data_IF_030920420601
#
_entry.id   IF_030920420601
#
_cell.length_a   1.000
_cell.length_b   1.000
_cell.length_c   1.000
_cell.angle_alpha   90.00
_cell.angle_beta   90.00
_cell.angle_gamma   90.00
#
_symmetry.space_group_name_H-M   'P 1'
#
loop_
_entity.id
_entity.type
_entity.pdbx_description
1 polymer ?
#
# COMPACT_ATOMS: atom_id res chain seq x y z
N UNK A 1 1.47 -23.77 15.80
CA UNK A 1 0.67 -23.01 14.82
C UNK A 1 1.23 -21.71 14.44
N UNK A 2 0.91 -21.41 13.06
CA UNK A 2 1.62 -20.31 12.06
C UNK A 2 0.86 -18.90 12.97
N UNK A 3 2.08 -18.45 13.53
CA UNK A 3 1.29 -16.88 13.63
C UNK A 3 1.31 -15.76 12.59
N UNK A 4 -0.14 -15.50 12.30
CA UNK A 4 -0.63 -15.02 11.05
C UNK A 4 -0.52 -13.25 12.00
N UNK A 5 0.91 -12.48 11.38
CA UNK A 5 1.39 -11.13 11.43
C UNK A 5 0.90 -10.60 10.94
N UNK A 6 -0.21 -9.63 11.28
CA UNK A 6 -0.77 -8.30 10.57
C UNK A 6 0.18 -7.21 10.25
N UNK A 7 0.82 -6.69 8.99
CA UNK A 7 1.72 -5.59 8.56
C UNK A 7 1.12 -4.56 8.62
N UNK A 8 1.73 -3.94 9.51
CA UNK A 8 0.90 -2.46 10.30
C UNK A 8 1.51 -1.56 9.46
N UNK A 9 3.09 -1.60 9.15
CA UNK A 9 3.43 -0.42 8.50
C UNK A 9 2.93 -0.56 6.89
N UNK A 10 2.98 -1.95 6.43
CA UNK A 10 2.30 -1.71 5.36
C UNK A 10 0.89 -1.53 4.84
N UNK A 11 0.40 -1.35 5.80
CA UNK A 11 -1.15 -0.81 6.06
C UNK A 11 -1.30 0.47 6.05
N UNK A 12 -0.56 1.12 6.86
CA UNK A 12 -0.44 2.37 7.38
C UNK A 12 0.07 3.37 6.01
N UNK A 13 1.19 2.53 5.06
CA UNK A 13 1.47 3.07 3.99
C UNK A 13 0.42 2.89 3.24
N UNK A 14 -0.43 1.78 2.89
CA UNK A 14 -1.15 2.37 1.51
C UNK A 14 -2.76 3.22 2.03
N UNK A 15 -2.90 3.01 3.63
CA UNK A 15 -3.81 4.53 3.85
C UNK A 15 -3.47 5.66 3.33
N UNK A 16 -1.97 5.99 3.60
CA UNK A 16 -1.19 7.16 3.31
C UNK A 16 -1.03 7.13 1.86
N UNK A 17 -1.16 6.65 0.98
CA UNK A 17 -1.12 6.36 -0.17
C UNK A 17 -2.44 7.11 -0.91
N UNK A 18 -3.27 6.20 -0.08
CA UNK A 18 -5.03 6.41 -0.12
C UNK A 18 -5.33 7.73 -0.41
N UNK A 19 -4.85 8.82 1.35
CA UNK A 19 -4.90 10.01 1.33
C UNK A 19 -4.22 10.93 0.55
N UNK A 20 -3.19 10.36 0.13
CA UNK A 20 -2.50 11.52 -1.07
C UNK A 20 -2.54 11.37 -2.07
N UNK A 21 -3.51 10.10 -2.60
CA UNK A 21 -4.14 10.60 -4.07
C UNK A 21 -5.61 10.86 -3.87
N UNK A 22 -5.95 11.10 -3.00
CA UNK A 22 -7.06 12.11 -2.28
C UNK A 22 -7.23 13.49 -2.45
N UNK A 23 -5.87 13.60 -2.05
CA UNK A 23 -5.11 15.29 -1.60
C UNK A 23 -5.26 15.76 -0.01
N UNK A 24 -6.02 14.30 0.50
CA UNK A 24 -6.31 14.89 1.89
C UNK A 24 -5.09 15.06 2.94
N UNK A 25 -5.69 15.54 4.23
CA UNK A 25 -4.41 15.78 5.37
C UNK A 25 -5.38 14.40 6.42
N UNK A 26 -4.60 14.31 7.55
CA UNK A 26 -5.26 13.27 8.12
C UNK A 26 -6.21 13.84 9.35
N UNK A 27 -6.95 15.02 9.53
CA UNK A 27 -7.74 15.27 10.11
C UNK A 27 -8.86 15.48 9.29
N UNK A 28 -8.87 15.08 8.00
CA UNK A 28 -10.19 14.76 6.74
C UNK A 28 -10.30 13.36 7.09
N UNK A 29 -8.99 12.75 6.93
CA UNK A 29 -8.96 10.95 7.00
C UNK A 29 -9.79 10.78 7.96
N UNK A 30 -9.79 11.42 9.00
CA UNK A 30 -10.53 11.26 10.38
C UNK A 30 -11.63 11.86 10.28
N UNK A 31 -12.36 12.91 9.93
CA UNK A 31 -13.70 12.98 9.83
C UNK A 31 -13.89 11.85 8.61
N UNK A 32 -13.51 11.75 7.74
CA UNK A 32 -14.05 10.68 6.52
C UNK A 32 -14.45 9.17 6.83
N UNK A 33 -13.29 9.08 7.91
CA UNK A 33 -13.31 7.08 8.18
C UNK A 33 -13.83 7.16 9.57
N UNK A 34 -14.19 8.16 10.46
CA UNK A 34 -14.85 7.95 11.70
C UNK A 34 -13.57 7.38 12.72
N UNK A 35 -12.24 7.60 12.05
CA UNK A 35 -11.66 7.24 13.24
C UNK A 35 -10.49 8.45 13.78
N UNK A 36 -10.60 8.08 15.17
CA UNK A 36 -10.01 9.51 15.50
C UNK A 36 -8.61 9.64 15.37
N UNK A 37 -8.16 11.12 15.19
CA UNK A 37 -7.29 11.41 14.84
C UNK A 37 -5.62 11.37 15.53
N UNK A 38 -5.89 10.73 17.10
CA UNK A 38 -5.36 9.96 17.85
C UNK A 38 -5.11 8.90 17.30
N UNK A 39 -6.07 7.90 17.10
CA UNK A 39 -5.53 6.74 16.62
C UNK A 39 -5.20 6.29 15.15
N UNK A 40 -4.88 7.50 14.32
CA UNK A 40 -4.39 7.78 13.20
C UNK A 40 -2.91 7.86 13.34
N UNK A 41 -2.59 8.59 14.37
CA UNK A 41 -1.42 8.79 14.96
C UNK A 41 -0.50 7.85 16.01
N UNK A 42 -1.27 7.12 16.31
CA UNK A 42 -1.20 5.88 16.99
C UNK A 42 -0.32 5.03 16.19
N UNK A 43 -1.17 4.65 14.72
CA UNK A 43 -0.96 4.37 13.96
C UNK A 43 0.29 3.98 12.74
N UNK A 44 0.49 5.69 13.07
CA UNK A 44 1.51 6.18 12.20
C UNK A 44 2.99 6.00 13.25
N UNK A 45 2.88 5.76 14.43
CA UNK A 45 4.24 5.32 15.50
C UNK A 45 4.00 3.72 15.12
N UNK A 46 3.03 2.81 14.73
CA UNK A 46 3.67 1.50 14.18
C UNK A 46 2.93 0.66 15.54
N UNK A 47 1.64 1.36 16.00
CA UNK A 47 0.60 0.73 16.80
C UNK A 47 -0.22 0.25 16.34
N UNK A 48 -1.07 -1.21 16.48
CA UNK A 48 -2.03 -1.59 16.11
C UNK A 48 -3.34 -1.27 16.07
N UNK A 49 -4.55 -1.07 15.14
CA UNK A 49 -5.51 -0.28 15.22
C UNK A 49 -6.52 -1.76 16.07
N UNK A 50 -7.57 -1.06 16.65
CA UNK A 50 -8.35 -2.24 17.56
C UNK A 50 -9.33 -3.00 16.19
N UNK A 51 -9.58 -3.14 16.06
CA UNK A 51 -11.22 -4.26 14.98
C UNK A 51 -11.79 -3.23 14.73
N UNK A 52 -12.48 -1.98 15.11
CA UNK A 52 -13.43 -1.11 14.68
C UNK A 52 -12.57 -0.35 13.70
N UNK A 53 -11.42 -0.03 14.42
CA UNK A 53 -10.69 1.19 13.53
C UNK A 53 -10.23 0.60 12.16
N UNK A 54 -9.49 -0.33 12.59
CA UNK A 54 -9.08 -1.17 11.33
C UNK A 54 -10.15 -1.18 9.86
N UNK A 55 -12.03 -1.87 10.67
CA UNK A 55 -12.87 -2.19 9.95
C UNK A 55 -13.10 -0.50 8.75
N UNK A 56 -13.21 0.14 9.81
CA UNK A 56 -13.50 1.65 9.35
C UNK A 56 -12.45 2.25 8.37
N UNK A 57 -10.85 2.17 8.71
CA UNK A 57 -10.33 2.13 7.79
C UNK A 57 -9.90 1.63 6.25
N UNK A 58 -10.07 0.43 6.61
CA UNK A 58 -10.31 -0.98 5.34
C UNK A 58 -11.64 -0.30 4.38
N UNK A 59 -12.91 -0.07 4.68
CA UNK A 59 -13.66 0.49 4.32
C UNK A 59 -13.61 1.91 3.29
N UNK A 60 -13.46 2.80 3.92
CA UNK A 60 -12.86 3.97 3.59
C UNK A 60 -11.16 3.94 2.46
N UNK A 61 -10.82 3.35 2.71
CA UNK A 61 -9.75 3.37 1.63
C UNK A 61 -10.07 2.07 0.44
N UNK A 62 -10.86 1.47 0.85
CA UNK A 62 -10.90 0.70 -0.46
C UNK A 62 -10.23 -0.73 -0.30
N UNK A 63 -9.62 -0.74 0.82
CA UNK A 63 -8.28 -1.82 0.92
C UNK A 63 -9.29 -3.25 1.41
N UNK A 64 -8.43 -3.92 1.44
CA UNK A 64 -8.62 -5.52 1.81
C UNK A 64 -7.93 -5.72 3.49
N UNK A 65 -8.25 -6.12 4.51
CA UNK A 65 -7.39 -6.82 5.53
C UNK A 65 -6.31 -7.67 5.06
N UNK A 66 -7.19 -8.57 4.52
CA UNK A 66 -6.21 -9.52 4.12
C UNK A 66 -4.74 -9.63 3.33
N UNK A 67 -4.98 -8.74 2.52
CA UNK A 67 -3.91 -8.11 2.40
C UNK A 67 -2.58 -7.65 2.94
N UNK A 68 -2.67 -7.57 3.86
CA UNK A 68 -1.48 -7.18 5.54
C UNK A 68 -1.17 -7.89 5.91
N UNK A 69 -1.72 -9.50 5.97
CA UNK A 69 -2.20 -10.44 6.92
C UNK A 69 -0.92 -11.73 5.93
N UNK A 70 0.43 -11.72 6.63
CA UNK A 70 1.72 -12.53 6.49
C UNK A 70 0.97 -13.94 6.99
N UNK A 71 0.62 -14.35 5.43
CA UNK A 71 0.73 -15.63 5.50
C UNK A 71 2.25 -16.53 5.30
N UNK A 72 2.69 -17.65 5.87
CA UNK A 72 4.43 -17.72 6.20
C UNK A 72 3.84 -18.57 4.40
N UNK A 73 4.30 -18.06 3.12
CA UNK A 73 4.61 -19.15 2.28
C UNK A 73 3.81 -18.45 1.08
N UNK A 74 3.58 -16.94 1.05
CA UNK A 74 3.03 -16.60 -0.27
C UNK A 74 4.58 -16.02 -0.89
N UNK A 75 4.30 -16.89 -1.62
CA UNK A 75 5.45 -16.77 -2.99
C UNK A 75 5.04 -15.87 -3.92
N UNK A 76 4.56 -14.78 -3.68
CA UNK A 76 4.35 -13.80 -5.01
C UNK A 76 5.42 -13.91 -5.41
N UNK A 77 5.93 -14.56 -6.85
CA UNK A 77 6.97 -14.69 -7.81
C UNK A 77 7.53 -12.71 -7.97
N UNK A 78 8.71 -13.01 -7.90
CA UNK A 78 9.25 -11.49 -7.51
C UNK A 78 8.96 -10.55 -9.32
N UNK A 79 8.54 -11.65 -10.09
CA UNK A 79 8.09 -11.36 -11.91
C UNK A 79 6.58 -10.95 -11.98
N UNK A 80 5.58 -11.64 -11.08
CA UNK A 80 4.14 -11.35 -11.15
C UNK A 80 4.08 -9.92 -10.44
N UNK A 81 5.41 -9.16 -9.63
CA UNK A 81 4.30 -8.42 -9.01
C UNK A 81 4.92 -7.36 -9.71
N UNK A 82 6.40 -7.28 -10.68
CA UNK A 82 6.36 -5.71 -11.33
C UNK A 82 5.15 -6.07 -13.24
N UNK A 83 5.19 -7.64 -13.49
CA UNK A 83 3.97 -7.41 -14.28
C UNK A 83 2.59 -6.74 -13.75
N UNK A 84 2.66 -6.93 -12.48
CA UNK A 84 1.48 -6.45 -12.18
C UNK A 84 1.62 -4.86 -12.36
N UNK A 85 2.30 -4.35 -11.52
CA UNK A 85 2.49 -2.63 -11.37
C UNK A 85 1.85 -2.03 -12.95
N UNK A 86 2.95 -2.81 -13.72
CA UNK A 86 3.45 -2.44 -15.44
C UNK A 86 1.84 -2.44 -15.74
N UNK A 87 1.18 -3.56 -15.33
CA UNK A 87 -0.23 -3.12 -15.91
C UNK A 87 -1.08 -2.77 -15.34
N UNK A 88 -1.00 -2.52 -14.22
CA UNK A 88 -1.72 -1.26 -13.68
C UNK A 88 -1.38 0.57 -14.68
N UNK A 89 -0.48 0.63 -14.33
CA UNK A 89 0.20 2.04 -14.43
C UNK A 89 -0.46 2.21 -16.66
N UNK A 90 -0.06 0.63 -16.87
CA UNK A 90 -0.93 1.13 -18.58
C UNK A 90 -2.59 1.40 -18.52
N UNK A 91 -3.13 0.54 -17.93
CA UNK A 91 -4.64 0.87 -17.80
C UNK A 91 -4.54 2.70 -17.09
N UNK A 92 -3.81 3.19 -16.56
CA UNK A 92 -4.13 4.14 -15.63
C UNK A 92 -4.65 5.53 -17.13
N UNK A 93 -5.93 6.08 -16.38
CA UNK A 93 -6.58 6.72 -17.36
C UNK A 93 -6.07 8.23 -17.15
N UNK A 94 -5.55 8.59 -16.04
CA UNK A 94 -4.78 9.86 -15.49
C UNK A 94 -3.18 9.99 -16.31
N UNK A 95 -2.52 8.90 -16.43
CA UNK A 95 -1.53 9.49 -17.32
C UNK A 95 -1.85 9.55 -19.17
N UNK A 96 -1.24 10.60 -19.53
CA UNK A 96 -0.92 10.14 -21.14
C UNK A 96 0.06 9.45 -21.45
N UNK A 97 -0.09 8.99 -22.55
CA UNK A 97 1.09 8.14 -23.30
C UNK A 97 2.56 8.52 -23.15
N UNK A 98 3.34 9.88 -22.91
CA UNK A 98 4.57 9.83 -22.60
C UNK A 98 4.92 9.48 -21.26
N UNK A 99 4.43 9.59 -20.27
CA UNK A 99 4.17 9.65 -19.21
C UNK A 99 3.57 8.28 -18.36
N UNK A 100 3.37 7.52 -18.89
CA UNK A 100 2.57 6.38 -18.43
C UNK A 100 4.40 5.08 -19.15
N UNK A 101 5.14 5.73 -20.47
CA UNK A 101 5.93 4.78 -21.19
C UNK A 101 7.34 5.30 -19.91
N UNK A 102 7.32 6.37 -19.45
CA UNK A 102 8.51 6.67 -18.84
C UNK A 102 8.52 6.08 -17.55
N UNK A 103 7.06 6.36 -16.65
CA UNK A 103 7.14 5.52 -15.50
C UNK A 103 7.12 4.34 -15.57
N UNK A 104 6.80 3.32 -16.54
CA UNK A 104 6.74 2.10 -17.34
C UNK A 104 8.47 1.29 -16.78
N UNK A 105 9.47 2.59 -17.39
CA UNK A 105 10.71 2.08 -17.57
C UNK A 105 11.31 2.77 -16.90
N UNK A 106 10.98 3.18 -15.89
CA UNK A 106 11.70 3.90 -14.09
C UNK A 106 11.71 2.79 -13.30
N UNK A 107 10.03 2.40 -13.01
CA UNK A 107 9.68 1.36 -12.32
C UNK A 107 10.47 -0.06 -12.67
N UNK A 108 10.70 -0.23 -14.17
CA UNK A 108 11.46 -1.81 -14.50
C UNK A 108 12.67 -1.23 -14.25
N UNK A 109 13.56 -0.80 -14.56
CA UNK A 109 14.45 -0.24 -14.63
C UNK A 109 15.31 -0.50 -12.95
N UNK A 110 14.40 0.38 -11.94
CA UNK A 110 14.80 0.24 -10.61
C UNK A 110 14.35 -1.22 -10.14
N UNK A 111 13.71 -1.91 -10.46
CA UNK A 111 13.16 -3.47 -10.44
C UNK A 111 14.71 -4.23 -10.62
N UNK A 112 14.32 -3.81 -12.19
CA UNK A 112 15.70 -5.16 -12.33
C UNK A 112 17.17 -4.67 -11.56
N UNK A 113 17.53 -3.19 -11.60
CA UNK A 113 18.47 -3.23 -10.73
C UNK A 113 18.87 -3.51 -9.48
N UNK A 114 17.96 -3.74 -8.70
CA UNK A 114 17.69 -4.11 -7.23
C UNK A 114 17.45 -5.60 -7.36
N UNK A 115 17.25 -6.57 -8.38
CA UNK A 115 17.13 -7.79 -8.19
C UNK A 115 18.43 -8.23 -8.74
N UNK A 116 19.06 -7.69 -9.45
CA UNK A 116 20.57 -7.84 -9.53
C UNK A 116 21.62 -7.52 -8.86
N UNK A 117 21.15 -6.79 -7.86
CA UNK A 117 22.31 -6.21 -6.66
C UNK A 117 22.53 -7.71 -5.70
N UNK A 118 24.15 -7.57 -5.50
CA UNK A 118 24.29 -8.68 -4.71
C UNK A 118 23.72 -7.72 -3.08
N UNK A 119 23.36 -8.85 -2.27
CA UNK A 119 22.95 -8.22 -1.09
C UNK A 119 24.04 -7.87 0.25
N UNK A 120 24.60 -6.45 0.36
CA UNK A 120 25.66 -5.93 1.38
C UNK A 120 25.24 -6.95 2.90
#
# INVERSE_FOLDING_TARGET
MSKTEFNNMGFYQALDSERTSRSLNWKEVSEFSGVSASTLTRLAQGKRPDVDSLAALVSWAGLSADDYLKAEGSLASASGSLTKITSYLRNDPNLNKNGRDAMISMVTAAYMGLKNSPEE
#
